data_IF_018237469028
#
_entry.id   IF_018237469028
#
_cell.length_a   1.000
_cell.length_b   1.000
_cell.length_c   1.000
_cell.angle_alpha   90.00
_cell.angle_beta   90.00
_cell.angle_gamma   90.00
#
_symmetry.space_group_name_H-M   'P 1'
#
loop_
_entity.id
_entity.type
_entity.pdbx_description
1 polymer ?
#
# COMPACT_ATOMS: atom_id res chain seq x y z
N UNK A 1 -22.92 43.96 5.51
CA UNK A 1 -21.72 43.74 4.88
C UNK A 1 -21.74 41.33 5.37
N UNK A 2 -21.85 41.00 4.22
CA UNK A 2 -22.19 39.95 4.96
C UNK A 2 -20.72 39.02 4.51
N UNK A 3 -20.79 38.70 6.70
CA UNK A 3 -19.52 37.48 6.08
C UNK A 3 -19.65 36.27 5.79
N UNK A 4 -19.30 36.38 4.78
CA UNK A 4 -19.22 34.56 4.51
C UNK A 4 -18.63 33.62 5.02
N UNK A 5 -19.27 32.72 6.10
CA UNK A 5 -18.46 31.53 6.77
C UNK A 5 -17.95 30.90 5.49
N UNK A 6 -16.23 30.81 6.28
CA UNK A 6 -14.85 30.14 5.77
C UNK A 6 -15.64 28.56 6.36
N UNK A 7 -16.57 27.54 5.89
CA UNK A 7 -16.67 26.41 6.35
C UNK A 7 -15.08 25.98 5.85
N UNK A 8 -14.51 25.74 6.82
CA UNK A 8 -13.14 24.54 6.43
C UNK A 8 -13.81 23.69 5.37
N UNK A 9 -13.28 23.22 4.61
CA UNK A 9 -13.14 22.01 3.99
C UNK A 9 -12.72 21.27 4.39
N UNK A 10 -13.26 19.70 4.88
CA UNK A 10 -12.92 18.59 4.93
C UNK A 10 -11.67 17.98 4.20
N UNK A 11 -10.76 17.22 4.57
CA UNK A 11 -10.09 16.47 3.46
C UNK A 11 -10.09 16.04 2.89
N UNK A 12 -11.97 15.15 3.16
CA UNK A 12 -12.40 14.47 2.45
C UNK A 12 -12.85 14.67 1.11
N UNK A 13 -13.37 16.33 1.74
CA UNK A 13 -14.50 17.02 0.24
C UNK A 13 -12.76 17.76 -0.80
N UNK A 14 -11.59 17.98 0.10
CA UNK A 14 -10.36 17.95 -0.65
C UNK A 14 -10.46 16.84 -1.73
N UNK A 15 -9.93 16.29 -1.44
CA UNK A 15 -9.94 14.21 -1.85
C UNK A 15 -10.96 14.70 -2.64
N UNK A 16 -12.34 14.46 -2.57
CA UNK A 16 -12.90 14.41 -3.79
C UNK A 16 -13.10 15.23 -5.13
N UNK A 17 -13.00 16.14 -4.68
CA UNK A 17 -12.40 17.65 -5.53
C UNK A 17 -11.34 17.65 -6.61
N UNK A 18 -9.86 16.78 -5.86
CA UNK A 18 -9.01 16.87 -6.31
C UNK A 18 -9.40 15.16 -7.21
N UNK A 19 -10.21 14.23 -7.15
CA UNK A 19 -10.09 13.21 -7.80
C UNK A 19 -11.35 13.40 -9.04
N UNK A 20 -12.55 14.46 -8.82
CA UNK A 20 -13.23 14.86 -9.26
C UNK A 20 -12.51 15.78 -11.10
N UNK A 21 -11.34 16.57 -10.14
CA UNK A 21 -10.42 17.43 -11.36
C UNK A 21 -9.33 16.45 -12.15
N UNK A 22 -8.87 15.47 -11.48
CA UNK A 22 -7.83 14.69 -12.30
C UNK A 22 -8.85 13.50 -13.21
N UNK A 23 -9.98 13.58 -12.99
CA UNK A 23 -11.26 12.66 -13.65
C UNK A 23 -11.53 13.65 -14.94
N UNK A 24 -11.84 14.87 -14.46
CA UNK A 24 -12.76 15.67 -15.79
C UNK A 24 -11.17 16.34 -16.74
N UNK A 25 -9.66 16.47 -16.27
CA UNK A 25 -8.95 16.36 -16.96
C UNK A 25 -8.00 15.36 -17.63
N UNK A 26 -8.66 13.96 -17.66
CA UNK A 26 -8.10 12.85 -18.48
C UNK A 26 -7.02 12.27 -17.71
N UNK A 27 -6.34 12.74 -16.66
CA UNK A 27 -5.15 12.60 -15.95
C UNK A 27 -5.26 11.06 -15.51
N UNK A 28 -6.48 10.63 -15.17
CA UNK A 28 -6.83 9.25 -14.64
C UNK A 28 -6.57 7.82 -15.30
N UNK A 29 -7.26 8.45 -16.72
CA UNK A 29 -7.42 7.60 -17.91
C UNK A 29 -6.01 7.52 -18.55
N UNK A 30 -5.18 8.32 -18.26
CA UNK A 30 -3.76 9.02 -18.81
C UNK A 30 -2.83 7.95 -17.65
N UNK A 31 -3.12 7.70 -16.39
CA UNK A 31 -2.43 7.08 -15.80
C UNK A 31 -2.91 5.59 -15.68
N UNK A 32 -4.19 5.23 -15.94
CA UNK A 32 -4.56 3.71 -15.85
C UNK A 32 -4.13 3.20 -17.39
N UNK A 33 -4.23 3.77 -18.40
CA UNK A 33 -3.15 3.49 -19.39
C UNK A 33 -1.59 3.01 -19.13
N UNK A 34 -1.35 3.96 -18.58
CA UNK A 34 0.29 3.64 -17.91
C UNK A 34 0.45 2.61 -17.02
N UNK A 35 -0.19 3.05 -16.00
CA UNK A 35 -0.50 1.25 -15.68
C UNK A 35 -0.69 0.23 -16.05
N UNK A 36 -1.86 -0.09 -16.98
CA UNK A 36 -1.59 -1.40 -17.62
C UNK A 36 -0.23 -1.45 -18.65
N UNK A 37 -0.07 -0.56 -18.82
CA UNK A 37 1.55 -0.85 -19.45
C UNK A 37 2.37 -1.07 -19.29
N UNK A 38 2.77 -0.78 -18.23
CA UNK A 38 3.82 -1.94 -16.96
C UNK A 38 3.17 -2.83 -16.92
N UNK A 39 2.08 -3.16 -16.42
CA UNK A 39 1.57 -4.20 -15.96
C UNK A 39 1.72 -5.39 -17.11
N UNK A 40 1.31 -4.94 -18.88
CA UNK A 40 1.78 -5.69 -19.54
C UNK A 40 3.26 -5.97 -19.79
N UNK A 41 3.89 -4.75 -19.62
CA UNK A 41 5.44 -4.73 -19.78
C UNK A 41 5.92 -5.90 -18.95
N UNK A 42 5.45 -5.90 -17.69
CA UNK A 42 6.04 -6.42 -16.05
C UNK A 42 5.39 -8.14 -16.73
N UNK A 43 4.48 -8.31 -17.24
CA UNK A 43 3.66 -9.35 -17.11
C UNK A 43 4.30 -10.62 -18.44
N UNK A 44 4.80 -9.92 -19.67
CA UNK A 44 5.51 -9.90 -20.72
C UNK A 44 6.51 -10.53 -20.50
N UNK A 45 7.02 -9.54 -19.91
CA UNK A 45 8.88 -9.89 -19.29
C UNK A 45 8.65 -9.60 -18.71
N UNK A 46 8.87 -11.05 -17.95
CA UNK A 46 8.92 -11.16 -16.35
C UNK A 46 10.57 -11.06 -16.15
N UNK A 47 10.92 -10.06 -15.40
CA UNK A 47 12.28 -10.05 -14.78
C UNK A 47 12.78 -10.68 -13.79
N UNK A 48 13.46 -11.87 -14.24
CA UNK A 48 13.79 -12.75 -13.26
C UNK A 48 15.02 -12.22 -13.67
N UNK A 49 15.82 -11.90 -12.68
CA UNK A 49 17.78 -12.06 -12.63
C UNK A 49 17.75 -10.82 -13.31
N UNK A 50 17.66 -9.90 -14.03
CA UNK A 50 18.19 -8.46 -14.43
C UNK A 50 18.56 -8.82 -15.83
N UNK A 51 18.19 -10.21 -16.42
CA UNK A 51 17.99 -10.15 -18.00
C UNK A 51 17.14 -10.53 -18.03
N UNK A 52 16.19 -9.61 -19.86
CA UNK A 52 15.33 -9.85 -20.57
C UNK A 52 15.43 -11.24 -21.02
N UNK A 53 14.29 -11.89 -21.08
CA UNK A 53 14.46 -13.07 -21.61
C UNK A 53 13.57 -12.81 -22.83
N UNK A 54 14.22 -13.01 -24.14
CA UNK A 54 13.72 -12.75 -25.14
C UNK A 54 13.02 -14.03 -25.93
N UNK A 55 11.55 -14.17 -26.12
CA UNK A 55 11.10 -15.25 -26.51
C UNK A 55 10.28 -14.55 -28.37
N UNK A 56 11.56 -14.23 -28.70
CA UNK A 56 11.24 -13.37 -30.23
C UNK A 56 12.44 -13.71 -31.09
N UNK A 57 13.69 -14.81 -30.98
CA UNK A 57 14.40 -14.93 -31.33
C UNK A 57 14.57 -15.41 -32.74
N UNK A 58 13.38 -16.71 -32.67
CA UNK A 58 13.05 -17.14 -33.79
C UNK A 58 11.56 -16.43 -34.60
N UNK A 59 11.45 -15.79 -35.52
CA UNK A 59 10.66 -15.20 -36.99
C UNK A 59 11.26 -14.10 -37.41
N UNK A 60 12.70 -13.99 -37.98
CA UNK A 60 12.58 -12.62 -38.88
C UNK A 60 11.93 -12.25 -40.09
N UNK A 61 11.04 -13.43 -40.49
CA UNK A 61 10.28 -13.48 -41.79
C UNK A 61 8.87 -13.73 -41.67
N UNK A 62 8.12 -14.25 -40.34
CA UNK A 62 6.89 -13.69 -39.78
C UNK A 62 6.87 -12.53 -39.46
N UNK A 63 7.98 -11.86 -38.12
CA UNK A 63 8.14 -10.27 -37.72
C UNK A 63 7.47 -9.44 -38.96
N UNK A 64 7.51 -9.63 -39.90
CA UNK A 64 7.17 -8.70 -41.14
C UNK A 64 5.51 -8.60 -41.26
N UNK A 65 5.08 -10.28 -41.77
CA UNK A 65 3.82 -10.94 -41.29
C UNK A 65 3.15 -10.50 -40.49
N UNK A 66 3.50 -10.76 -39.44
CA UNK A 66 3.28 -10.65 -37.91
C UNK A 66 2.92 -9.29 -37.54
N UNK A 67 3.59 -8.34 -38.01
CA UNK A 67 3.66 -6.89 -37.56
C UNK A 67 2.55 -6.22 -38.78
N UNK A 68 2.64 -6.72 -40.22
CA UNK A 68 1.40 -6.05 -41.19
C UNK A 68 -0.42 -6.80 -40.76
N UNK A 69 -0.06 -8.13 -40.08
CA UNK A 69 -1.23 -8.43 -39.86
C UNK A 69 -1.57 -8.12 -38.28
N UNK A 70 -1.13 -7.43 -37.56
CA UNK A 70 -1.41 -6.54 -36.25
C UNK A 70 -1.75 -4.99 -36.88
N UNK A 71 -1.39 -4.58 -38.04
CA UNK A 71 -1.43 -3.42 -38.49
C UNK A 71 -2.87 -3.78 -39.68
N UNK A 72 -2.89 -4.87 -39.77
CA UNK A 72 -4.54 -5.09 -40.39
C UNK A 72 -5.77 -4.79 -39.72
N UNK A 73 -5.45 -5.32 -38.28
CA UNK A 73 -6.22 -5.42 -37.23
C UNK A 73 -6.75 -4.53 -36.90
N UNK A 74 -5.30 -3.17 -36.38
CA UNK A 74 -5.67 -2.14 -35.72
C UNK A 74 -6.01 -1.42 -37.11
N UNK A 75 -5.96 -0.87 -37.98
CA UNK A 75 -6.73 -0.12 -39.27
C UNK A 75 -8.43 -0.42 -39.04
N UNK A 76 -8.83 -2.13 -38.98
CA UNK A 76 -10.25 -2.41 -39.25
C UNK A 76 -10.83 -2.07 -37.60
N UNK A 77 -10.31 -2.13 -36.48
CA UNK A 77 -10.63 -1.15 -35.18
C UNK A 77 -10.62 -0.23 -35.24
N UNK A 78 -10.23 0.42 -35.62
CA UNK A 78 -10.25 2.26 -35.84
C UNK A 78 -10.81 2.94 -36.52
N UNK A 79 -10.97 2.20 -37.78
CA UNK A 79 -12.15 2.64 -38.67
C UNK A 79 -13.58 1.97 -37.94
N UNK A 80 -13.91 0.94 -37.30
CA UNK A 80 -14.79 0.46 -36.95
C UNK A 80 -15.14 1.45 -35.31
N UNK A 81 -14.39 2.20 -34.95
CA UNK A 81 -14.30 2.81 -34.05
C UNK A 81 -14.13 2.55 -32.56
N UNK A 82 -14.01 1.45 -32.98
CA UNK A 82 -13.38 0.65 -31.08
C UNK A 82 -12.31 1.60 -30.48
N UNK A 83 -12.71 2.19 -30.08
CA UNK A 83 -11.46 2.85 -29.16
C UNK A 83 -10.97 2.20 -28.37
N UNK A 84 -11.80 1.86 -27.50
CA UNK A 84 -11.36 1.28 -25.95
C UNK A 84 -10.61 -0.25 -26.36
N UNK A 85 -11.15 -1.21 -27.40
CA UNK A 85 -9.80 -2.39 -27.48
C UNK A 85 -9.36 -1.77 -28.41
N UNK A 86 -8.89 -0.75 -29.33
CA UNK A 86 -7.45 -0.69 -29.85
C UNK A 86 -6.91 0.17 -28.73
N UNK A 87 -7.45 0.77 -27.43
CA UNK A 87 -6.59 1.27 -26.67
C UNK A 87 -5.73 0.35 -25.84
N UNK A 88 -6.20 -0.87 -25.49
CA UNK A 88 -5.61 -2.29 -24.97
C UNK A 88 -5.02 -2.79 -26.29
N UNK A 89 -5.10 -3.17 -27.39
CA UNK A 89 -4.39 -3.68 -28.36
C UNK A 89 -2.76 -2.86 -28.91
N UNK A 90 -2.88 -2.20 -29.12
CA UNK A 90 -1.85 -1.42 -28.94
C UNK A 90 -0.63 -1.90 -28.66
N UNK A 91 -0.63 -1.51 -27.06
CA UNK A 91 0.56 -2.26 -26.21
C UNK A 91 0.48 -3.54 -26.04
N UNK A 92 -0.44 -4.51 -26.59
CA UNK A 92 -0.79 -5.87 -26.45
C UNK A 92 -0.15 -6.43 -27.97
N UNK A 93 -0.18 -5.63 -28.64
CA UNK A 93 0.66 -6.12 -29.97
C UNK A 93 2.07 -5.20 -30.32
N UNK A 94 2.58 -4.31 -29.48
CA UNK A 94 4.05 -3.66 -29.61
C UNK A 94 4.11 -3.04 -30.74
N UNK A 95 2.60 -2.15 -31.23
CA UNK A 95 2.68 -1.07 -32.22
C UNK A 95 2.45 0.07 -32.01
N UNK A 96 2.98 0.84 -32.17
CA UNK A 96 3.73 1.93 -32.09
C UNK A 96 2.64 2.47 -33.01
N UNK A 97 1.84 3.71 -32.90
CA UNK A 97 1.06 4.73 -34.20
C UNK A 97 1.42 5.10 -35.41
N UNK A 98 2.84 5.15 -35.31
CA UNK A 98 3.50 5.72 -36.49
C UNK A 98 4.70 4.82 -36.87
N UNK A 99 4.15 3.59 -36.94
CA UNK A 99 4.93 2.46 -37.64
C UNK A 99 3.36 1.72 -38.52
N UNK A 100 2.00 2.09 -38.86
CA UNK A 100 1.12 1.69 -39.64
C UNK A 100 1.74 1.45 -40.94
N UNK A 101 1.69 0.49 -41.30
CA UNK A 101 1.27 -0.03 -42.71
C UNK A 101 0.51 0.82 -43.89
N UNK A 102 0.76 0.80 -44.79
CA UNK A 102 0.01 1.21 -46.13
C UNK A 102 -0.73 0.27 -46.74
N UNK A 103 -1.99 1.24 -47.60
CA UNK A 103 -2.72 -0.03 -48.71
C UNK A 103 -1.42 -1.05 -49.12
N UNK A 104 -0.58 0.23 -49.88
CA UNK A 104 0.46 -0.34 -51.11
C UNK A 104 1.24 -1.50 -50.77
N UNK A 105 1.60 -1.22 -49.03
CA UNK A 105 2.35 -2.16 -48.05
C UNK A 105 1.75 -3.32 -48.38
N UNK A 106 0.64 -3.65 -47.76
CA UNK A 106 -0.29 -4.85 -47.90
C UNK A 106 0.09 -5.46 -49.00
N UNK A 107 -0.33 -4.75 -50.31
CA UNK A 107 -0.65 -5.55 -51.48
C UNK A 107 0.80 -6.00 -51.74
N UNK A 108 1.93 -5.20 -51.33
CA UNK A 108 2.75 -5.52 -51.77
C UNK A 108 3.67 -6.73 -51.34
N UNK A 109 3.27 -6.94 -49.92
CA UNK A 109 3.75 -8.07 -49.07
C UNK A 109 2.86 -9.39 -49.02
N UNK A 110 1.30 -9.12 -49.57
CA UNK A 110 0.66 -9.96 -50.26
C UNK A 110 1.28 -11.09 -51.42
N UNK A 111 2.12 -10.16 -52.33
CA UNK A 111 2.47 -10.29 -53.04
C UNK A 111 1.44 -10.76 -54.60
N UNK A 112 0.58 -9.52 -54.40
CA UNK A 112 -0.75 -9.38 -55.52
C UNK A 112 -0.46 -8.81 -56.74
N UNK A 113 -0.13 -9.24 -57.67
CA UNK A 113 -0.09 -8.78 -59.15
C UNK A 113 -1.01 -6.99 -58.95
N UNK A 114 0.23 -6.26 -59.83
CA UNK A 114 -0.46 -4.77 -60.04
C UNK A 114 -1.38 -5.25 -61.01
N UNK A 115 -1.08 -6.27 -61.99
CA UNK A 115 -2.12 -6.00 -63.20
C UNK A 115 -2.98 -7.03 -63.01
N UNK A 116 -3.89 -7.24 -61.75
CA UNK A 116 -4.65 -8.42 -61.19
C UNK A 116 -5.66 -7.05 -61.27
N UNK A 117 -7.06 -7.92 -61.53
CA UNK A 117 -8.13 -7.06 -61.23
C UNK A 117 -8.34 -6.88 -59.76
N UNK A 118 -7.71 -7.96 -59.20
CA UNK A 118 -7.90 -7.26 -57.18
C UNK A 118 -7.46 -6.55 -56.84
N UNK A 119 -6.00 -5.80 -57.31
CA UNK A 119 -4.96 -4.84 -56.80
C UNK A 119 -6.10 -4.19 -57.27
N UNK A 120 -6.60 -3.77 -58.23
CA UNK A 120 -7.31 -2.23 -59.01
C UNK A 120 -8.15 -2.31 -58.16
N UNK A 121 -9.13 -3.23 -57.99
CA UNK A 121 -10.26 -3.26 -57.08
C UNK A 121 -9.90 -2.77 -55.21
N UNK A 122 -9.23 -3.34 -54.67
CA UNK A 122 -8.33 -3.12 -53.42
C UNK A 122 -7.51 -1.35 -53.51
N UNK A 123 -7.00 -0.70 -54.69
CA UNK A 123 -6.83 0.33 -54.54
C UNK A 123 -7.67 1.52 -54.70
N UNK A 124 -8.14 1.08 -55.57
CA UNK A 124 -9.35 2.37 -55.93
C UNK A 124 -10.15 2.61 -54.68
N UNK A 125 -10.76 1.49 -54.09
CA UNK A 125 -11.62 1.69 -52.98
C UNK A 125 -10.28 2.57 -51.68
N UNK A 126 -9.34 2.81 -51.69
CA UNK A 126 -8.32 2.90 -50.51
C UNK A 126 -8.15 4.65 -50.94
N UNK A 127 -8.90 5.08 -52.46
CA UNK A 127 -8.78 6.72 -52.55
C UNK A 127 -10.18 7.25 -52.32
N UNK A 128 -11.04 5.84 -52.49
CA UNK A 128 -12.46 6.61 -52.59
C UNK A 128 -13.46 7.28 -50.63
N UNK A 129 -12.34 6.55 -49.87
CA UNK A 129 -12.47 7.53 -48.28
C UNK A 129 -13.49 6.46 -48.03
N UNK A 130 -13.18 5.16 -48.31
CA UNK A 130 -14.00 4.24 -47.90
C UNK A 130 -14.27 3.68 -46.00
N UNK A 131 -15.58 3.60 -45.75
CA UNK A 131 -15.55 3.74 -44.09
C UNK A 131 -14.86 2.45 -43.38
N UNK A 132 -14.70 1.46 -44.50
CA UNK A 132 -14.34 0.32 -44.09
C UNK A 132 -13.05 0.30 -44.39
N UNK A 133 -12.11 -0.35 -43.09
CA UNK A 133 -10.31 -0.72 -43.19
C UNK A 133 -10.12 -2.16 -44.35
N UNK A 134 -8.71 -2.04 -44.31
CA UNK A 134 -8.12 -3.01 -45.54
C UNK A 134 -8.54 -4.42 -45.48
N UNK A 135 -8.59 -5.05 -44.13
CA UNK A 135 -8.67 -6.09 -44.11
C UNK A 135 -10.71 -6.41 -44.37
N UNK A 136 -11.11 -5.51 -44.07
CA UNK A 136 -13.13 -6.11 -44.38
C UNK A 136 -12.75 -6.20 -45.89
N UNK A 137 -12.23 -4.80 -46.32
CA UNK A 137 -12.36 -5.32 -47.81
C UNK A 137 -11.87 -6.19 -48.84
N UNK A 138 -10.68 -6.57 -48.02
CA UNK A 138 -10.30 -7.97 -48.58
C UNK A 138 -11.12 -9.03 -48.59
N UNK A 139 -11.34 -9.06 -47.41
CA UNK A 139 -12.18 -10.33 -47.33
C UNK A 139 -13.69 -10.03 -48.27
N UNK A 140 -14.21 -9.27 -48.45
CA UNK A 140 -15.48 -8.70 -48.81
C UNK A 140 -14.99 -9.69 -50.83
N UNK A 141 -13.82 -9.22 -51.27
CA UNK A 141 -13.22 -9.39 -53.02
C UNK A 141 -12.69 -10.86 -52.64
N UNK A 142 -12.25 -10.99 -51.75
CA UNK A 142 -12.49 -12.89 -51.84
C UNK A 142 -13.51 -13.85 -51.31
N UNK A 143 -14.64 -13.06 -50.76
CA UNK A 143 -16.15 -13.48 -50.93
C UNK A 143 -16.72 -13.50 -52.39
N UNK A 144 -16.48 -12.35 -52.63
CA UNK A 144 -16.83 -12.20 -54.40
C UNK A 144 -16.49 -13.03 -55.68
N UNK A 145 -14.97 -13.31 -55.19
CA UNK A 145 -14.28 -14.25 -55.82
C UNK A 145 -14.57 -15.40 -56.10
N UNK A 146 -14.80 -16.03 -55.28
CA UNK A 146 -15.71 -17.51 -55.15
C UNK A 146 -16.88 -17.79 -55.14
N UNK A 147 -17.91 -17.04 -55.06
CA UNK A 147 -19.18 -16.64 -55.56
C UNK A 147 -19.07 -16.86 -57.13
N UNK A 148 -18.55 -16.09 -57.57
CA UNK A 148 -18.14 -16.27 -59.21
C UNK A 148 -17.02 -17.35 -59.83
N UNK A 149 -16.82 -18.12 -59.11
CA UNK A 149 -16.13 -19.14 -59.77
C UNK A 149 -16.70 -20.48 -60.61
N UNK A 150 -16.86 -20.35 -61.55
CA UNK A 150 -17.78 -21.71 -62.02
C UNK A 150 -16.34 -22.78 -62.07
N UNK A 151 -16.94 -24.04 -61.58
CA UNK A 151 -15.58 -25.09 -61.63
C UNK A 151 -15.51 -25.48 -62.81
N UNK A 152 -14.30 -25.65 -63.30
CA UNK A 152 -13.77 -26.25 -64.52
C UNK A 152 -13.58 -27.88 -63.84
N UNK A 153 -14.59 -28.65 -63.71
CA UNK A 153 -14.61 -30.04 -63.99
C UNK A 153 -13.92 -30.47 -65.96
N UNK A 154 -12.89 -31.41 -65.62
CA UNK A 154 -12.09 -31.79 -66.75
C UNK A 154 -12.65 -33.69 -66.25
N UNK A 155 -13.39 -34.24 -66.93
CA UNK A 155 -14.06 -35.75 -67.16
C UNK A 155 -13.49 -36.14 -68.39
N UNK A 156 -12.66 -37.27 -68.42
CA UNK A 156 -11.77 -37.74 -69.66
C UNK A 156 -12.69 -39.48 -69.61
N UNK A 157 -13.46 -39.14 -71.05
CA UNK A 157 -13.97 -40.24 -71.08
C UNK A 157 -13.36 -41.60 -72.05
N UNK A 158 -13.29 -42.75 -71.24
CA UNK A 158 -12.62 -43.88 -72.27
C UNK A 158 -14.27 -44.80 -72.46
N UNK A 159 -15.04 -44.45 -74.17
CA UNK A 159 -15.76 -45.78 -74.82
C UNK A 159 -15.47 -46.92 -75.36
N UNK A 160 -15.40 -48.19 -74.65
CA UNK A 160 -15.26 -49.63 -75.35
C UNK A 160 -16.42 -49.86 -75.96
N UNK A 161 -16.69 -50.08 -77.51
CA UNK A 161 -17.08 -50.67 -78.06
C UNK A 161 -16.45 -51.83 -78.66
N UNK A 162 -16.64 -53.19 -79.20
CA UNK A 162 -16.37 -54.52 -79.75
C UNK A 162 -17.78 -54.58 -80.61
N UNK A 163 -18.03 -55.64 -81.89
CA UNK A 163 -16.65 -56.96 -81.92
C UNK A 163 -16.28 -56.87 -83.62
N UNK A 164 -15.03 -57.18 -83.63
CA UNK A 164 -15.15 -58.33 -84.79
C UNK A 164 -14.07 -59.88 -84.70
N UNK A 165 -15.21 -60.64 -84.78
CA UNK A 165 -14.94 -62.08 -84.56
C UNK A 165 -13.37 -62.87 -85.54
N UNK A 166 -12.54 -63.53 -84.34
CA UNK A 166 -11.92 -64.21 -84.50
C UNK A 166 -10.90 -64.11 -83.10
N UNK A 167 -11.76 -63.53 -81.65
CA UNK A 167 -11.03 -62.94 -81.18
C UNK A 167 -9.94 -63.72 -80.30
N UNK A 168 -8.56 -62.80 -79.84
CA UNK A 168 -7.83 -63.83 -78.91
C UNK A 168 -8.27 -64.14 -77.58
N UNK A 169 -9.89 -63.47 -77.34
CA UNK A 169 -10.00 -63.87 -76.24
C UNK A 169 -10.82 -65.60 -76.33
N UNK A 170 -11.11 -66.35 -77.18
CA UNK A 170 -11.56 -67.60 -77.36
C UNK A 170 -9.89 -68.47 -77.23
N UNK A 171 -8.83 -68.25 -77.46
CA UNK A 171 -7.59 -68.70 -77.57
C UNK A 171 -7.34 -68.50 -75.70
N UNK A 172 -7.37 -67.05 -75.50
CA UNK A 172 -7.57 -66.80 -73.85
C UNK A 172 -8.16 -67.76 -73.29
N UNK A 173 -9.92 -68.01 -73.55
CA UNK A 173 -10.15 -68.42 -72.60
C UNK A 173 -10.19 -70.11 -72.91
N UNK A 174 -9.74 -71.14 -73.86
CA UNK A 174 -8.96 -72.12 -73.66
C UNK A 174 -8.25 -72.45 -73.16
N UNK A 175 -6.69 -71.30 -72.91
CA UNK A 175 -5.67 -70.84 -71.98
C UNK A 175 -5.84 -71.15 -70.41
N UNK A 176 -7.45 -70.37 -70.32
CA UNK A 176 -8.25 -70.03 -68.75
C UNK A 176 -8.43 -71.61 -68.38
N UNK A 177 -8.76 -72.11 -69.30
CA UNK A 177 -9.53 -73.61 -68.84
C UNK A 177 -8.48 -74.63 -68.55
N UNK A 178 -7.57 -74.77 -69.63
CA UNK A 178 -6.53 -75.38 -69.62
C UNK A 178 -5.48 -75.13 -68.15
N UNK A 179 -5.73 -74.37 -67.58
CA UNK A 179 -4.90 -73.09 -66.29
C UNK A 179 -6.12 -73.59 -65.48
N UNK A 180 -7.56 -73.78 -65.49
CA UNK A 180 -8.67 -73.92 -64.27
C UNK A 180 -8.27 -75.02 -64.07
N UNK A 181 -7.25 -76.35 -64.76
CA UNK A 181 -7.66 -77.37 -63.95
C UNK A 181 -6.22 -77.49 -63.01
N UNK A 182 -5.23 -76.01 -63.19
CA UNK A 182 -4.16 -75.78 -62.00
C UNK A 182 -4.81 -75.17 -60.86
N UNK A 183 -5.88 -74.53 -61.20
CA UNK A 183 -6.35 -73.96 -60.32
C UNK A 183 -6.92 -74.46 -58.74
N UNK A 184 -7.13 -75.82 -58.47
CA UNK A 184 -7.53 -76.67 -57.18
C UNK A 184 -5.99 -76.22 -56.49
N UNK A 185 -4.88 -76.04 -57.05
CA UNK A 185 -4.14 -75.83 -55.79
C UNK A 185 -3.49 -74.40 -55.86
N UNK A 186 -3.98 -73.61 -56.28
CA UNK A 186 -4.35 -72.03 -56.17
C UNK A 186 -4.94 -71.82 -55.01
N UNK A 187 -6.42 -72.15 -55.38
CA UNK A 187 -7.08 -71.89 -53.69
C UNK A 187 -6.18 -72.92 -52.45
N UNK A 188 -5.17 -73.57 -52.54
CA UNK A 188 -4.27 -74.28 -51.68
C UNK A 188 -3.31 -73.01 -51.18
N UNK A 189 -2.74 -72.16 -52.32
CA UNK A 189 -1.85 -71.33 -52.28
C UNK A 189 -1.94 -69.60 -51.69
N UNK A 190 -3.75 -69.94 -51.92
CA UNK A 190 -4.43 -68.64 -51.34
C UNK A 190 -5.06 -68.59 -50.11
N UNK A 191 -4.96 -69.91 -49.69
CA UNK A 191 -5.49 -70.21 -48.34
C UNK A 191 -3.96 -70.22 -47.63
N UNK A 192 -3.02 -70.29 -48.01
CA UNK A 192 -1.38 -70.53 -47.26
C UNK A 192 -0.93 -68.85 -47.18
N UNK A 193 -1.49 -68.32 -48.14
CA UNK A 193 -1.18 -66.62 -48.44
C UNK A 193 -1.67 -66.36 -47.28
N UNK A 194 -3.13 -66.06 -47.15
CA UNK A 194 -4.12 -66.05 -46.16
C UNK A 194 -3.33 -65.86 -44.98
N UNK A 195 -3.15 -67.40 -44.76
CA UNK A 195 -3.01 -67.29 -43.42
C UNK A 195 -1.46 -66.58 -43.34
N UNK A 196 -0.60 -66.49 -44.01
CA UNK A 196 0.53 -65.62 -43.82
C UNK A 196 0.70 -64.04 -43.25
N UNK A 197 -0.66 -63.61 -44.21
CA UNK A 197 -1.10 -62.44 -43.97
C UNK A 197 -1.98 -62.43 -42.84
N UNK A 198 -2.28 -63.13 -42.02
CA UNK A 198 -2.95 -63.13 -41.07
C UNK A 198 -1.84 -63.40 -39.39
N UNK A 199 -0.64 -64.06 -39.92
CA UNK A 199 0.38 -64.03 -39.08
C UNK A 199 0.87 -63.02 -39.35
N UNK A 200 1.19 -62.27 -40.45
CA UNK A 200 1.58 -61.07 -40.79
C UNK A 200 0.82 -60.02 -39.76
N UNK A 201 -0.39 -59.59 -40.18
CA UNK A 201 -1.33 -58.67 -39.09
C UNK A 201 -1.49 -59.01 -37.87
N UNK A 202 -1.13 -60.31 -37.60
CA UNK A 202 -0.99 -60.52 -35.48
C UNK A 202 0.21 -60.00 -34.95
N UNK A 203 0.97 -59.99 -35.89
CA UNK A 203 2.66 -59.86 -35.53
C UNK A 203 2.82 -58.25 -35.43
N UNK A 204 1.89 -57.52 -36.51
CA UNK A 204 1.97 -56.22 -36.98
C UNK A 204 1.10 -55.60 -35.66
N UNK A 205 0.22 -56.16 -35.37
CA UNK A 205 -0.99 -55.97 -33.98
C UNK A 205 -0.10 -55.92 -32.82
N UNK A 206 0.01 -57.27 -32.28
CA UNK A 206 1.12 -57.03 -31.17
C UNK A 206 2.22 -56.33 -31.12
N UNK A 207 3.10 -56.05 -32.29
CA UNK A 207 4.03 -54.82 -32.35
C UNK A 207 3.63 -53.44 -32.25
N UNK A 208 2.40 -53.14 -32.50
CA UNK A 208 1.68 -52.12 -32.27
C UNK A 208 0.88 -51.71 -30.66
N UNK A 209 0.49 -52.45 -30.23
CA UNK A 209 0.15 -53.11 -28.80
C UNK A 209 1.45 -52.73 -27.66
N UNK A 210 2.32 -53.57 -27.78
CA UNK A 210 3.37 -53.19 -27.32
C UNK A 210 3.77 -51.83 -27.09
N UNK A 211 4.21 -51.41 -28.72
CA UNK A 211 4.52 -49.96 -28.27
C UNK A 211 3.70 -48.67 -27.61
N UNK A 212 2.60 -49.09 -28.14
CA UNK A 212 1.26 -47.85 -27.40
C UNK A 212 1.63 -48.51 -25.82
N UNK A 213 1.69 -49.72 -25.27
CA UNK A 213 1.84 -50.25 -23.88
C UNK A 213 2.93 -49.35 -23.25
N UNK A 214 4.36 -49.49 -24.07
CA UNK A 214 5.68 -48.66 -23.87
C UNK A 214 5.49 -47.11 -23.87
N UNK A 215 4.66 -46.83 -24.70
CA UNK A 215 4.52 -45.34 -25.30
C UNK A 215 3.72 -45.15 -23.93
N UNK A 216 2.54 -45.66 -23.78
CA UNK A 216 1.55 -45.18 -22.76
C UNK A 216 2.05 -45.40 -21.05
N UNK A 217 3.08 -46.08 -20.50
CA UNK A 217 4.32 -46.72 -19.63
C UNK A 217 4.82 -45.21 -19.56
N UNK A 218 5.71 -44.73 -20.54
CA UNK A 218 6.50 -43.39 -20.89
C UNK A 218 6.03 -42.05 -20.48
N UNK A 219 4.45 -42.04 -20.80
CA UNK A 219 3.49 -41.13 -20.20
C UNK A 219 3.91 -40.99 -18.93
N UNK A 220 3.27 -42.19 -18.45
CA UNK A 220 2.97 -42.09 -17.24
C UNK A 220 3.53 -41.90 -15.91
N UNK A 221 5.39 -42.02 -16.60
CA UNK A 221 6.46 -42.04 -15.73
C UNK A 221 6.50 -40.22 -15.81
N UNK A 222 6.55 -39.68 -17.32
CA UNK A 222 6.75 -38.15 -17.42
C UNK A 222 6.17 -37.39 -16.76
N UNK A 223 4.52 -37.70 -16.43
CA UNK A 223 3.55 -37.15 -15.77
C UNK A 223 4.09 -36.98 -14.31
N UNK A 224 4.20 -38.69 -13.50
CA UNK A 224 4.15 -38.53 -12.35
C UNK A 224 5.25 -37.89 -12.01
N UNK A 225 6.56 -37.83 -13.25
CA UNK A 225 7.48 -36.70 -12.40
C UNK A 225 7.15 -35.42 -12.21
N UNK A 226 6.65 -34.96 -14.09
CA UNK A 226 6.30 -33.35 -13.69
C UNK A 226 5.53 -33.27 -12.36
N UNK A 227 4.60 -33.91 -12.27
CA UNK A 227 3.64 -33.43 -10.65
C UNK A 227 4.30 -33.57 -9.90
N UNK A 228 5.30 -34.16 -9.16
CA UNK A 228 6.16 -34.30 -8.46
C UNK A 228 7.20 -33.48 -8.01
N UNK A 229 7.75 -32.51 -9.18
CA UNK A 229 8.78 -31.65 -9.35
C UNK A 229 7.74 -30.15 -9.05
N UNK A 230 6.67 -30.02 -9.75
CA UNK A 230 5.71 -29.18 -9.65
C UNK A 230 5.33 -29.03 -7.74
N UNK A 231 4.72 -30.37 -7.33
CA UNK A 231 4.27 -30.52 -6.18
C UNK A 231 5.80 -29.71 -5.22
N UNK A 232 6.85 -30.07 -5.63
CA UNK A 232 8.13 -29.85 -4.61
C UNK A 232 8.29 -28.47 -4.50
N UNK A 233 8.39 -27.82 -5.99
CA UNK A 233 8.11 -26.23 -6.10
C UNK A 233 7.47 -25.96 -5.57
N UNK A 234 5.76 -26.13 -5.46
CA UNK A 234 4.60 -25.17 -4.84
C UNK A 234 5.27 -25.24 -3.55
N UNK A 235 5.85 -26.55 -2.68
CA UNK A 235 5.98 -26.53 -1.20
C UNK A 235 7.06 -25.76 -0.79
N UNK A 236 8.18 -25.58 -1.84
CA UNK A 236 9.33 -24.97 -1.21
C UNK A 236 8.90 -23.20 -1.44
N UNK A 237 7.99 -22.87 -3.10
CA UNK A 237 7.60 -21.52 -2.72
C UNK A 237 6.58 -21.02 -1.46
N UNK A 238 5.71 -22.19 -0.88
CA UNK A 238 5.02 -22.08 0.00
C UNK A 238 5.88 -22.00 1.40
N UNK A 239 7.26 -22.53 1.62
CA UNK A 239 7.37 -22.33 2.57
C UNK A 239 8.65 -21.07 2.93
N UNK A 240 9.09 -21.06 1.69
CA UNK A 240 9.56 -19.42 1.79
C UNK A 240 8.63 -18.20 1.87
N UNK A 241 7.70 -18.15 1.17
CA UNK A 241 6.07 -17.09 1.56
C UNK A 241 6.14 -17.15 2.89
N UNK A 242 6.24 -18.24 3.82
CA UNK A 242 6.00 -18.20 5.39
C UNK A 242 6.86 -17.72 5.90
N UNK A 243 8.30 -17.89 5.36
CA UNK A 243 9.45 -17.51 5.85
C UNK A 243 9.75 -16.40 6.16
N UNK A 244 9.24 -15.39 4.78
CA UNK A 244 9.35 -14.43 4.70
C UNK A 244 7.92 -13.41 5.15
N UNK A 245 7.19 -14.09 5.71
CA UNK A 245 5.83 -13.38 6.12
C UNK A 245 6.11 -13.24 7.60
N UNK A 246 6.89 -14.70 8.21
CA UNK A 246 7.23 -14.82 9.90
C UNK A 246 8.80 -13.94 10.00
N UNK A 247 9.34 -13.50 9.35
CA UNK A 247 10.40 -12.43 9.35
C UNK A 247 10.41 -10.98 9.08
N UNK A 248 9.15 -10.58 8.59
CA UNK A 248 8.14 -9.56 8.04
C UNK A 248 7.56 -9.20 9.77
N UNK A 249 6.99 -10.04 10.46
CA UNK A 249 6.37 -10.80 11.88
C UNK A 249 6.96 -9.50 12.63
N UNK A 250 8.48 -10.61 12.69
CA UNK A 250 8.95 -10.53 13.75
C UNK A 250 10.03 -9.01 13.86
N UNK A 251 10.54 -9.04 12.30
CA UNK A 251 10.97 -7.58 12.32
C UNK A 251 9.63 -6.27 12.81
N UNK A 252 8.97 -6.54 12.76
CA UNK A 252 7.60 -5.24 13.48
C UNK A 252 7.27 -5.56 14.96
N UNK A 253 7.16 -6.81 15.14
CA UNK A 253 7.30 -7.29 16.77
C UNK A 253 8.45 -6.29 17.61
N UNK A 254 9.89 -6.88 16.87
CA UNK A 254 11.42 -5.78 17.46
C UNK A 254 10.95 -4.46 17.47
N UNK A 255 10.07 -3.90 16.48
CA UNK A 255 10.08 -2.44 15.98
C UNK A 255 9.26 -1.96 17.26
N UNK A 256 7.98 -2.45 17.87
CA UNK A 256 7.38 -2.26 18.60
C UNK A 256 7.75 -2.65 19.77
N UNK A 257 8.30 -3.56 20.52
CA UNK A 257 9.16 -3.84 21.59
C UNK A 257 10.25 -2.82 21.84
N UNK A 258 11.13 -2.42 20.83
CA UNK A 258 12.22 -1.16 21.00
C UNK A 258 11.80 -0.10 21.34
N UNK A 259 10.40 0.32 20.85
CA UNK A 259 9.60 1.79 21.04
C UNK A 259 8.86 1.61 22.09
N UNK A 260 8.08 0.67 22.92
CA UNK A 260 7.49 0.19 24.16
C UNK A 260 9.04 0.32 25.24
N UNK A 261 9.70 -0.09 25.12
CA UNK A 261 11.28 -0.31 26.19
C UNK A 261 11.92 1.27 26.03
N UNK A 262 12.05 2.14 24.85
CA UNK A 262 12.35 3.45 25.00
C UNK A 262 11.25 4.12 25.66
N UNK A 263 9.96 4.06 25.44
CA UNK A 263 9.18 5.10 26.26
C UNK A 263 9.16 4.81 27.65
N UNK A 264 9.22 3.69 28.50
CA UNK A 264 9.72 3.11 29.73
C UNK A 264 10.34 3.71 29.79
N UNK A 265 11.74 3.16 29.63
CA UNK A 265 13.07 4.13 30.09
C UNK A 265 12.91 5.55 29.78
N UNK A 266 12.26 6.43 29.06
CA UNK A 266 11.95 8.12 29.28
C UNK A 266 10.92 7.97 30.32
N UNK A 267 9.96 7.29 30.31
CA UNK A 267 9.17 7.45 31.69
C UNK A 267 9.70 7.12 32.93
N UNK A 268 10.45 6.43 33.23
CA UNK A 268 11.52 5.69 34.31
C UNK A 268 12.43 6.98 34.97
N UNK A 269 13.43 7.74 33.23
CA UNK A 269 13.80 8.55 33.87
C UNK A 269 13.72 10.06 34.70
N UNK A 270 12.35 10.70 33.71
CA UNK A 270 11.43 11.55 34.22
C UNK A 270 11.11 11.22 35.60
N UNK A 271 10.60 10.44 36.11
CA UNK A 271 9.75 9.97 37.44
C UNK A 271 11.37 9.84 38.30
N UNK A 272 12.47 9.39 38.11
CA UNK A 272 13.86 9.60 39.04
C UNK A 272 13.88 10.86 38.81
N UNK A 273 13.83 12.21 38.16
CA UNK A 273 14.58 13.03 37.87
C UNK A 273 13.27 14.23 38.67
N UNK A 274 11.91 13.85 38.65
CA UNK A 274 11.24 14.20 39.40
C UNK A 274 11.17 13.90 40.91
N UNK A 275 11.53 12.44 40.85
CA UNK A 275 11.79 12.35 42.87
C UNK A 275 12.65 12.94 43.51
N UNK A 276 14.07 13.09 42.67
CA UNK A 276 15.41 13.87 42.67
C UNK A 276 15.01 15.45 43.29
N UNK A 277 14.08 16.18 42.49
CA UNK A 277 13.79 17.52 42.13
C UNK A 277 12.67 17.96 43.64
N UNK A 278 11.89 16.94 43.90
CA UNK A 278 10.53 16.46 45.26
C UNK A 278 11.34 16.77 46.35
N UNK A 279 13.08 15.34 46.50
CA UNK A 279 13.41 15.45 47.18
C UNK A 279 14.18 16.41 47.72
N UNK A 280 14.80 17.30 46.66
CA UNK A 280 15.75 18.27 47.21
C UNK A 280 14.73 19.74 47.66
N UNK A 281 13.62 19.84 47.16
CA UNK A 281 12.59 20.74 47.56
C UNK A 281 12.14 20.52 48.90
N UNK A 282 12.12 19.30 49.05
CA UNK A 282 11.72 18.84 50.52
C UNK A 282 12.36 19.58 51.51
N UNK A 283 14.15 18.91 51.09
CA UNK A 283 15.01 19.04 52.31
C UNK A 283 15.47 20.44 52.37
N UNK A 284 15.15 21.67 51.21
CA UNK A 284 15.15 22.83 51.05
C UNK A 284 13.87 23.42 52.50
N UNK A 285 12.78 22.51 51.98
CA UNK A 285 11.49 23.23 52.99
C UNK A 285 12.06 22.81 54.43
N UNK A 286 12.46 21.90 54.97
CA UNK A 286 13.30 21.37 55.93
C UNK A 286 14.13 22.21 56.20
N UNK A 287 15.24 22.63 55.85
CA UNK A 287 16.07 23.49 56.37
C UNK A 287 15.25 24.63 56.96
N UNK A 288 14.49 25.64 55.99
CA UNK A 288 13.58 26.73 56.22
C UNK A 288 13.03 26.21 57.58
N UNK A 289 12.16 25.60 57.86
CA UNK A 289 11.51 25.43 59.11
C UNK A 289 12.10 25.47 60.07
N UNK A 290 13.60 24.67 60.16
CA UNK A 290 14.06 24.66 61.09
C UNK A 290 14.74 26.30 61.44
N UNK A 291 15.32 26.44 60.30
CA UNK A 291 16.04 28.07 60.35
C UNK A 291 14.35 29.58 61.12
N UNK A 292 13.58 28.75 60.80
CA UNK A 292 12.37 29.73 61.56
C UNK A 292 12.18 29.10 62.90
N UNK A 293 12.09 28.17 63.60
CA UNK A 293 12.17 27.61 64.28
C UNK A 293 13.20 28.21 65.31
N UNK A 294 14.44 28.40 64.61
CA UNK A 294 15.06 28.74 65.66
C UNK A 294 15.01 30.44 65.91
N UNK A 295 15.11 31.39 64.79
CA UNK A 295 14.55 32.47 65.08
C UNK A 295 13.14 32.55 65.65
N UNK A 296 12.27 32.05 65.88
CA UNK A 296 11.30 32.12 67.17
C UNK A 296 11.56 31.64 67.89
N UNK A 297 12.11 30.91 68.27
CA UNK A 297 13.27 30.64 70.17
C UNK A 297 13.55 31.94 70.61
N UNK A 298 14.75 32.24 69.80
CA UNK A 298 15.54 33.63 69.89
C UNK A 298 14.50 34.62 69.77
N UNK A 299 13.88 34.91 69.48
CA UNK A 299 12.49 36.15 69.88
C UNK A 299 11.96 35.66 70.41
N UNK A 300 11.11 34.81 70.94
CA UNK A 300 10.84 33.83 72.59
C UNK A 300 11.76 34.45 73.71
N UNK A 301 12.91 34.06 73.28
CA UNK A 301 14.10 34.41 74.79
C UNK A 301 13.74 35.62 75.01
N UNK A 302 13.99 36.63 73.70
CA UNK A 302 14.44 38.12 73.99
C UNK A 302 12.84 38.90 74.53
N UNK A 303 11.51 38.08 73.91
CA UNK A 303 10.29 38.57 74.37
C UNK A 303 10.49 38.75 75.93
N UNK A 304 10.47 37.03 76.60
CA UNK A 304 10.58 36.65 78.03
C UNK A 304 11.79 37.57 78.80
N UNK A 305 12.74 38.04 78.52
CA UNK A 305 13.55 38.49 78.72
C UNK A 305 13.49 40.43 79.02
N UNK A 306 12.74 40.75 78.07
CA UNK A 306 12.19 42.02 78.17
C UNK A 306 11.18 42.37 78.79
N UNK A 307 9.97 41.12 79.33
CA UNK A 307 8.80 41.25 79.88
C UNK A 307 9.53 41.13 81.42
N UNK A 308 10.85 40.22 81.89
CA UNK A 308 11.47 40.19 82.81
C UNK A 308 11.95 41.82 83.46
N UNK A 309 12.91 42.54 82.24
CA UNK A 309 13.05 43.58 82.22
C UNK A 309 11.86 44.55 82.85
N UNK A 310 10.76 44.83 81.95
CA UNK A 310 9.34 45.56 82.44
C UNK A 310 8.61 45.29 83.48
N UNK A 311 8.66 44.03 84.44
CA UNK A 311 8.25 44.16 85.42
C UNK A 311 9.34 44.48 86.78
N UNK A 312 10.42 44.10 86.88
CA UNK A 312 11.82 44.41 87.45
C UNK A 312 11.84 46.64 87.75
N UNK A 313 11.77 47.01 86.41
CA UNK A 313 11.31 48.38 86.06
C UNK A 313 10.18 48.81 86.97
N UNK A 314 8.78 48.19 86.56
CA UNK A 314 7.82 48.67 87.54
C UNK A 314 7.55 48.23 88.63
N UNK A 315 8.81 47.48 89.41
CA UNK A 315 8.11 47.20 91.06
C UNK A 315 9.18 48.09 91.39
N UNK A 316 10.38 48.41 90.46
CA UNK A 316 11.33 50.21 90.83
C UNK A 316 10.52 50.76 90.73
N UNK A 317 9.77 51.81 89.99
CA UNK A 317 9.03 52.52 89.78
C UNK A 317 7.65 52.80 90.75
N UNK A 318 6.95 51.37 91.69
CA UNK A 318 6.27 51.27 92.91
C UNK A 318 6.81 51.59 93.41
N UNK A 319 8.05 51.11 94.05
CA UNK A 319 8.84 51.20 95.07
C UNK A 319 9.52 52.75 95.36
N UNK A 320 9.54 53.44 94.55
CA UNK A 320 9.82 54.76 94.12
C UNK A 320 8.92 56.10 94.78
N UNK A 321 7.73 55.06 93.86
CA UNK A 321 6.07 56.34 94.66
C UNK A 321 5.36 56.01 95.50
N UNK A 322 5.74 54.84 96.31
CA UNK A 322 5.54 54.00 97.50
C UNK A 322 6.31 55.46 98.69
N UNK A 323 7.76 55.80 98.29
CA UNK A 323 8.91 56.19 99.26
C UNK A 323 8.01 57.75 98.67
N UNK A 324 7.87 58.03 98.22
CA UNK A 324 7.44 59.53 97.42
C UNK A 324 6.28 59.79 98.18
N UNK A 325 5.24 59.04 97.91
CA UNK A 325 3.72 59.03 99.04
C UNK A 325 3.85 59.45 100.67
N UNK A 326 4.94 58.22 101.20
CA UNK A 326 5.23 58.53 102.52
C UNK A 326 5.94 59.53 102.74
N UNK A 327 6.69 60.45 101.96
CA UNK A 327 7.41 61.68 102.15
C UNK A 327 6.98 62.62 101.88
N UNK A 328 5.84 62.59 100.93
CA UNK A 328 4.27 63.65 101.17
C UNK A 328 3.51 63.70 101.65
N UNK A 329 3.20 62.72 102.38
CA UNK A 329 2.44 62.48 104.14
C UNK A 329 3.27 62.92 105.22
N UNK A 330 4.49 63.12 105.21
CA UNK A 330 5.47 63.54 106.40
C UNK A 330 5.76 65.04 105.96
N UNK A 331 6.11 65.55 105.01
CA UNK A 331 5.88 67.29 104.51
C UNK A 331 4.76 67.08 104.79
N UNK A 332 3.87 66.89 104.11
CA UNK A 332 2.29 67.60 104.85
C UNK A 332 1.80 67.16 106.61
N UNK A 333 2.25 66.05 107.03
CA UNK A 333 2.20 66.35 108.22
C UNK A 333 2.98 67.51 109.61
N UNK A 334 4.09 67.63 108.66
CA UNK A 334 5.23 68.74 109.02
C UNK A 334 4.51 69.68 108.86
N UNK A 335 4.04 70.36 107.73
CA UNK A 335 3.07 71.37 107.47
C UNK A 335 2.16 72.08 108.15
N UNK A 336 1.21 70.54 108.45
CA UNK A 336 -0.37 71.01 109.48
C UNK A 336 0.73 71.03 110.77
N UNK A 337 1.25 70.35 111.13
CA UNK A 337 1.98 70.98 112.26
C UNK A 337 2.45 72.93 112.68
N UNK A 338 3.72 73.31 111.50
CA UNK A 338 3.31 74.28 111.39
C UNK A 338 2.47 75.41 111.17
N UNK A 339 1.15 74.61 110.80
CA UNK A 339 0.09 75.70 110.61
C UNK A 339 -0.18 75.75 112.06
N UNK A 340 -0.43 74.47 113.14
CA UNK A 340 -1.06 74.44 113.95
C UNK A 340 -0.61 75.40 114.74
N UNK A 341 0.89 75.43 114.85
CA UNK A 341 1.99 76.39 115.59
C UNK A 341 1.75 77.65 115.74
N UNK A 342 1.37 78.02 114.20
CA UNK A 342 1.02 79.87 113.53
C UNK A 342 -0.51 79.97 113.94
N UNK A 343 -0.88 79.28 113.89
CA UNK A 343 -2.72 79.23 114.52
C UNK A 343 -2.77 79.66 115.67
N UNK A 344 -1.67 78.98 116.65
CA UNK A 344 -1.33 79.11 118.08
C UNK A 344 -1.22 80.17 118.56
N UNK A 345 0.26 80.88 118.09
CA UNK A 345 1.15 81.80 118.28
C UNK A 345 0.18 83.07 117.65
N UNK A 346 -0.81 83.11 116.74
CA UNK A 346 -1.78 84.32 116.14
C UNK A 346 -3.07 84.16 117.56
N UNK A 347 -3.17 83.30 117.88
CA UNK A 347 -4.18 83.36 118.69
C UNK A 347 -3.89 83.68 120.37
N UNK A 348 -2.36 83.32 120.63
CA UNK A 348 -2.07 84.30 121.67
C UNK A 348 -1.63 86.19 121.89
N UNK A 349 -0.64 85.87 120.45
CA UNK A 349 -0.87 87.40 119.80
C UNK A 349 -2.37 88.44 120.42
N UNK A 350 -4.01 87.79 119.62
CA UNK A 350 -4.77 88.34 119.92
C UNK A 350 -4.72 87.90 121.03
N UNK A 351 -4.75 87.04 122.28
CA UNK A 351 -4.90 87.63 123.76
C UNK A 351 -4.07 88.91 124.17
N UNK A 352 -2.78 88.67 124.06
CA UNK A 352 -1.99 89.40 124.40
C UNK A 352 -2.44 90.76 123.60
N UNK A 353 -2.55 91.39 122.58
CA UNK A 353 -3.40 92.44 122.07
C UNK A 353 -4.46 92.79 122.92
N UNK A 354 -6.05 91.78 123.15
CA UNK A 354 -6.81 92.33 124.02
C UNK A 354 -6.69 92.65 125.66
N UNK A 355 -5.39 91.68 126.28
CA UNK A 355 -5.20 91.89 127.05
C UNK A 355 -4.50 93.67 127.35
N UNK A 356 -3.86 93.97 126.62
CA UNK A 356 -3.16 95.34 126.04
C UNK A 356 -4.52 96.59 126.45
N UNK A 357 -5.74 96.04 125.46
CA UNK A 357 -6.36 96.91 125.31
C UNK A 357 -7.37 96.85 126.63
N UNK A 358 -7.44 95.96 127.28
CA UNK A 358 -8.20 95.98 128.43
C UNK A 358 -7.19 96.79 129.73
N UNK A 359 -6.10 96.92 129.42
CA UNK A 359 -5.05 97.09 130.25
C UNK A 359 -4.91 98.93 130.36
N UNK A 360 -5.00 99.22 128.77
CA UNK A 360 -5.21 100.95 128.44
C UNK A 360 -6.35 101.39 129.18
N UNK A 361 -7.46 100.61 129.47
CA UNK A 361 -8.98 100.94 129.05
C UNK A 361 -9.22 101.31 130.94
N UNK A 362 -8.38 100.87 131.61
CA UNK A 362 -7.95 100.96 132.94
C UNK A 362 -6.78 102.27 133.63
#
# INVERSE_FOLDING_TARGET
>A
MSSADFKSLSQEDLRKRLYQTFKNKGVLDSLKTQLRNQLIHELKYPTFNGEPVCYLEALESDSLLHRASNSMVADHLRKCGYEYSLSVFYPECGLEKEKMFTVHDFLHLLKINPNSQLYKSLTSSAHSGSAKGFLFQLLMELTDYHVHREGRDADTQTVTTSPYKDSVVEKLKFIDEQFEDIYPKRKKFESLESKISDYRREMEEQLRTEMAQKLQHFKDVEIAKIKLEETEKSQREMSDFRRELEKTYQTKLEGLVSREKNAIERLQRQQEIEAKEIYSQRQSLLKDIDIVRARESDLRQRMEAFERTQKLEAEKNRSIDEFLRKRELEVKNIEDTFDQKLKNELLRHQIELNEEYIKKKK
#
